data_IF_668918055971
#
_entry.id   IF_668918055971
#
_cell.length_a   1.000
_cell.length_b   1.000
_cell.length_c   1.000
_cell.angle_alpha   90.00
_cell.angle_beta   90.00
_cell.angle_gamma   90.00
#
_symmetry.space_group_name_H-M   'P 1'
#
loop_
_entity.id
_entity.type
_entity.pdbx_description
1 polymer ?
#
# COMPACT_ATOMS: atom_id res chain seq x y z
N UNK A 1 -22.67 2.04 -3.30
CA UNK A 1 -22.75 3.09 -3.32
C UNK A 1 -21.46 3.51 -1.92
N UNK A 2 -20.98 5.33 -3.05
CA UNK A 2 -20.22 5.53 -2.41
C UNK A 2 -20.48 6.73 -1.68
N UNK A 3 -20.04 7.68 -0.46
CA UNK A 3 -20.74 8.84 -0.02
C UNK A 3 -20.13 10.20 -1.00
N UNK A 4 -20.97 11.09 -1.06
CA UNK A 4 -20.39 11.92 -1.89
C UNK A 4 -19.13 12.39 -1.27
N UNK A 5 -18.18 12.22 -2.14
CA UNK A 5 -16.25 12.38 -1.75
C UNK A 5 -16.30 13.65 -2.61
N UNK A 6 -15.66 14.76 -2.74
CA UNK A 6 -14.98 15.99 -3.19
C UNK A 6 -13.85 14.89 -3.06
N UNK A 7 -13.23 15.44 -4.80
CA UNK A 7 -11.93 15.05 -5.29
C UNK A 7 -10.91 16.25 -4.09
N UNK A 8 -9.45 15.76 -4.45
CA UNK A 8 -8.57 16.80 -3.40
C UNK A 8 -7.45 16.54 -4.35
N UNK A 9 -6.92 17.51 -4.18
CA UNK A 9 -5.92 18.44 -4.91
C UNK A 9 -4.43 17.00 -4.16
N UNK A 10 -3.59 16.46 -5.18
CA UNK A 10 -2.19 15.79 -4.20
C UNK A 10 -1.48 16.69 -2.74
N UNK A 11 -1.29 17.90 -3.04
CA UNK A 11 -1.13 19.19 -2.50
C UNK A 11 -1.48 19.26 -1.00
N UNK A 12 -2.82 19.06 -0.97
CA UNK A 12 -3.87 18.85 -0.06
C UNK A 12 -3.75 17.61 0.95
N UNK A 13 -2.98 16.15 0.76
CA UNK A 13 -2.70 15.18 1.05
C UNK A 13 -1.86 16.05 2.55
N UNK A 14 -1.96 15.82 4.02
CA UNK A 14 -0.89 15.84 4.84
C UNK A 14 0.04 14.58 4.72
N UNK A 15 1.17 15.02 5.62
CA UNK A 15 2.40 14.42 5.17
C UNK A 15 2.12 13.35 6.43
N UNK A 16 2.93 12.33 6.16
CA UNK A 16 2.32 11.41 7.39
C UNK A 16 3.21 10.14 7.55
N UNK A 17 3.80 9.55 8.88
CA UNK A 17 4.33 8.42 8.93
C UNK A 17 4.25 7.85 10.09
N UNK A 18 3.90 6.58 9.97
CA UNK A 18 3.54 5.26 10.87
C UNK A 18 1.99 5.07 10.78
N UNK A 19 1.53 5.59 9.61
CA UNK A 19 -0.29 5.35 9.07
C UNK A 19 -0.03 4.00 8.69
N UNK A 20 -1.39 3.96 8.93
CA UNK A 20 -2.08 2.42 7.50
C UNK A 20 -2.71 2.64 6.56
N UNK A 21 -2.40 1.93 5.70
CA UNK A 21 -3.10 1.69 4.68
C UNK A 21 -3.83 0.16 4.29
N UNK A 22 -4.85 0.08 3.56
CA UNK A 22 -5.39 -1.02 2.85
C UNK A 22 -5.90 -0.77 1.39
N UNK A 23 -5.61 -1.45 0.56
CA UNK A 23 -6.27 -1.54 -0.96
C UNK A 23 -7.74 -2.16 -0.52
N UNK A 24 -8.81 -1.77 -1.02
CA UNK A 24 -10.21 -2.37 -1.54
C UNK A 24 -10.33 -1.83 -2.71
N UNK A 25 -11.03 -3.29 -3.60
CA UNK A 25 -10.88 -2.46 -4.92
C UNK A 25 -9.99 -1.94 -5.32
N UNK A 26 -9.96 -0.51 -5.73
CA UNK A 26 -9.58 0.67 -6.48
C UNK A 26 -9.37 1.53 -5.46
N UNK A 27 -9.21 1.73 -4.15
CA UNK A 27 -9.23 2.58 -3.67
C UNK A 27 -8.44 2.51 -2.32
N UNK A 28 -6.74 2.88 -2.21
CA UNK A 28 -6.03 3.00 -1.08
C UNK A 28 -6.96 3.61 0.01
N UNK A 29 -7.23 3.01 1.28
CA UNK A 29 -8.23 3.88 2.18
C UNK A 29 -6.72 3.87 3.09
N UNK A 30 -6.72 5.45 3.34
CA UNK A 30 -5.41 5.72 4.58
C UNK A 30 -5.87 6.30 5.82
N UNK A 31 -4.75 5.82 7.23
CA UNK A 31 -5.99 6.64 8.01
C UNK A 31 -4.58 6.50 9.17
N UNK A 32 -4.81 7.91 10.06
CA UNK A 32 -3.50 7.93 11.40
C UNK A 32 -2.36 8.20 10.85
N UNK A 33 -1.53 7.83 11.75
CA UNK A 33 -0.45 8.57 11.41
C UNK A 33 0.14 9.97 12.15
N UNK A 34 1.44 10.25 12.13
CA UNK A 34 1.97 11.40 12.93
C UNK A 34 2.51 12.36 12.39
N UNK A 35 2.49 13.55 12.41
CA UNK A 35 3.68 14.58 11.47
C UNK A 35 4.22 15.79 12.79
N UNK A 36 5.52 15.83 12.84
CA UNK A 36 5.27 16.71 13.58
C UNK A 36 5.30 18.27 13.69
N UNK A 37 4.95 18.36 12.26
CA UNK A 37 5.24 20.65 11.96
C UNK A 37 3.25 20.05 11.54
N UNK A 38 2.64 18.97 11.69
CA UNK A 38 1.19 19.12 12.10
C UNK A 38 0.56 19.36 13.53
N UNK A 39 0.98 20.69 13.79
CA UNK A 39 -0.13 21.20 14.99
C UNK A 39 -0.77 22.51 15.58
N UNK A 40 -1.94 23.19 15.47
CA UNK A 40 -2.56 24.08 16.87
C UNK A 40 -2.04 23.21 17.96
N UNK A 41 -1.80 22.58 18.43
CA UNK A 41 -2.33 21.53 19.86
C UNK A 41 -1.26 20.57 20.50
N UNK A 42 -0.19 20.60 19.91
CA UNK A 42 0.63 19.84 20.44
C UNK A 42 0.68 18.34 20.68
N UNK A 43 -0.30 17.91 19.92
CA UNK A 43 -0.03 15.88 20.26
C UNK A 43 0.34 15.31 18.56
N UNK A 44 0.77 15.93 17.87
CA UNK A 44 1.89 15.44 16.64
C UNK A 44 0.92 14.44 15.46
N UNK A 45 -0.26 14.17 15.71
CA UNK A 45 -1.38 12.81 15.11
C UNK A 45 -1.90 13.83 14.27
N UNK A 46 -2.26 13.21 12.87
CA UNK A 46 -3.06 13.94 12.17
C UNK A 46 -4.38 13.54 12.94
N UNK A 47 -6.34 14.23 11.81
CA UNK A 47 -7.20 14.12 12.40
C UNK A 47 -7.78 12.84 12.35
N UNK A 48 -8.00 12.09 13.68
CA UNK A 48 -8.36 10.77 13.48
C UNK A 48 -10.19 10.82 12.83
N UNK A 49 -10.30 11.71 12.75
CA UNK A 49 -12.26 11.68 12.05
C UNK A 49 -11.70 11.97 10.04
N UNK A 50 -10.42 12.02 9.52
CA UNK A 50 -10.49 12.09 8.45
C UNK A 50 -9.52 10.87 8.06
N UNK A 51 -10.74 10.13 6.80
CA UNK A 51 -10.46 8.50 5.96
C UNK A 51 -9.90 9.36 4.86
N UNK A 52 -8.98 9.13 4.75
CA UNK A 52 -8.33 9.45 3.06
C UNK A 52 -8.46 8.15 1.94
N UNK A 53 -8.90 8.72 0.92
CA UNK A 53 -8.81 7.63 -0.57
C UNK A 53 -7.90 8.12 -1.36
N UNK A 54 -7.30 7.16 -1.95
CA UNK A 54 -6.74 7.43 -3.21
C UNK A 54 -7.28 6.66 -4.79
N UNK A 55 -8.18 6.56 -4.87
CA UNK A 55 -8.55 6.18 -6.48
C UNK A 55 -7.29 5.62 -7.47
N UNK A 56 -6.64 4.59 -7.30
CA UNK A 56 -5.09 4.05 -7.90
C UNK A 56 -5.79 4.04 -9.45
N UNK A 57 -6.92 4.10 -9.73
CA UNK A 57 -7.07 4.10 -11.27
C UNK A 57 -7.24 5.63 -11.98
N UNK A 58 -7.69 6.51 -10.69
CA UNK A 58 -7.78 7.66 -11.71
C UNK A 58 -6.87 8.67 -11.14
N UNK A 59 -6.08 8.36 -10.07
CA UNK A 59 -5.13 8.72 -9.26
C UNK A 59 -5.45 10.30 -8.98
N UNK A 60 -6.36 9.96 -8.05
CA UNK A 60 -7.70 11.31 -7.34
C UNK A 60 -7.46 10.54 -5.91
N UNK A 61 -7.42 12.03 -4.90
CA UNK A 61 -7.43 11.74 -3.65
C UNK A 61 -8.87 12.15 -3.40
N UNK A 62 -9.30 11.44 -2.25
CA UNK A 62 -10.83 11.94 -1.65
C UNK A 62 -10.32 12.18 -0.15
N UNK A 63 -11.54 12.54 0.74
CA UNK A 63 -11.11 12.51 2.17
C UNK A 63 -12.90 12.58 2.82
N UNK A 64 -12.73 11.42 3.55
CA UNK A 64 -14.52 11.41 4.21
C UNK A 64 -13.81 12.02 5.69
N UNK A 65 -15.03 12.80 5.99
CA UNK A 65 -15.11 13.40 7.57
C UNK A 65 -15.80 12.39 8.39
N UNK A 66 -15.52 11.75 9.40
CA UNK A 66 -16.56 11.06 10.21
C UNK A 66 -16.77 11.52 10.94
N UNK A 67 -18.28 12.21 12.05
CA UNK A 67 -18.63 12.96 13.01
C UNK A 67 -18.86 11.89 14.34
N UNK A 68 -19.22 11.09 13.93
CA UNK A 68 -19.79 9.69 15.05
C UNK A 68 -19.08 9.03 16.07
N UNK A 69 -18.53 7.98 15.81
CA UNK A 69 -17.58 7.43 16.69
C UNK A 69 -15.95 7.52 15.97
N UNK A 70 -15.01 8.24 16.43
CA UNK A 70 -13.89 8.58 15.95
C UNK A 70 -12.96 7.46 16.80
N UNK A 71 -11.72 6.57 16.05
CA UNK A 71 -10.43 6.12 17.23
C UNK A 71 -9.66 6.80 17.39
N UNK A 72 -8.77 6.63 18.57
CA UNK A 72 -7.66 7.63 19.21
C UNK A 72 -7.01 7.91 18.12
N UNK A 73 -6.34 8.88 17.49
CA UNK A 73 -5.02 9.02 16.82
C UNK A 73 -3.98 8.79 17.46
N UNK A 74 -3.39 7.94 16.59
CA UNK A 74 -2.47 7.09 16.85
C UNK A 74 -1.27 7.08 15.27
N UNK A 75 -0.51 6.46 15.85
CA UNK A 75 1.13 5.79 14.99
C UNK A 75 1.06 4.33 15.30
N UNK A 76 1.90 4.53 14.32
CA UNK A 76 1.83 2.12 14.26
C UNK A 76 0.85 1.91 14.88
N UNK A 77 -0.26 1.81 14.05
CA UNK A 77 -1.37 0.84 14.11
C UNK A 77 -1.01 -0.21 13.05
N UNK A 78 -1.74 -1.22 13.56
CA UNK A 78 -1.51 -2.65 12.24
C UNK A 78 -3.07 -2.73 11.56
N UNK A 79 -3.30 -2.74 10.24
CA UNK A 79 -4.72 -2.75 9.91
C UNK A 79 -4.45 -3.63 8.82
N UNK A 80 -5.63 -4.73 8.71
CA UNK A 80 -5.63 -5.33 7.28
C UNK A 80 -7.21 -5.24 6.65
N UNK A 81 -7.61 -5.62 5.54
CA UNK A 81 -9.25 -5.75 5.11
C UNK A 81 -9.93 -7.23 5.04
N UNK A 82 -10.98 -7.10 5.42
CA UNK A 82 -11.66 -8.93 5.24
C UNK A 82 -13.51 -8.12 5.27
N UNK A 83 -13.96 -8.63 3.78
CA UNK A 83 -14.98 -8.37 3.68
C UNK A 83 -15.25 -6.69 3.30
N UNK A 84 -16.06 -6.44 4.08
CA UNK A 84 -16.81 -4.69 3.87
C UNK A 84 -16.14 -4.23 4.82
N UNK A 85 -14.53 -4.30 5.50
CA UNK A 85 -14.42 -4.05 6.41
C UNK A 85 -12.96 -3.86 6.57
N UNK A 86 -12.26 -2.52 7.02
CA UNK A 86 -11.12 -2.56 7.43
C UNK A 86 -11.12 -2.36 8.94
N UNK A 87 -10.17 -3.28 9.36
CA UNK A 87 -9.82 -3.48 11.07
C UNK A 87 -8.41 -3.00 11.41
N UNK A 88 -8.67 -2.13 12.05
CA UNK A 88 -7.61 -1.57 12.96
C UNK A 88 -7.03 -1.78 14.58
N UNK A 89 -5.69 -2.16 14.67
CA UNK A 89 -5.47 -2.78 15.70
C UNK A 89 -4.24 -2.45 16.58
N UNK A 90 -4.28 -1.44 17.85
CA UNK A 90 -3.31 -1.10 18.52
C UNK A 90 -2.56 0.06 18.26
N UNK A 91 -1.17 0.57 18.21
CA UNK A 91 -0.90 1.61 18.31
C UNK A 91 -0.25 2.87 19.36
N UNK A 92 0.13 3.87 19.07
CA UNK A 92 0.52 4.69 20.11
C UNK A 92 0.08 6.02 20.08
N UNK A 93 -0.84 5.80 20.62
CA UNK A 93 -1.02 7.68 20.92
C UNK A 93 -0.60 8.60 21.70
N UNK A 94 -1.27 10.48 22.63
CA UNK A 94 -0.87 10.81 23.11
C UNK A 94 -0.83 10.37 24.28
N UNK A 95 -1.92 9.95 24.70
CA UNK A 95 -2.33 8.37 26.00
C UNK A 95 -1.80 7.66 26.46
N UNK A 96 -0.59 7.40 25.11
CA UNK A 96 -0.01 5.81 25.24
C UNK A 96 0.13 5.08 24.28
N UNK A 97 -0.02 3.61 24.56
CA UNK A 97 -0.05 2.28 24.04
C UNK A 97 -1.70 2.22 24.05
N UNK A 98 -1.80 1.97 22.77
CA UNK A 98 -3.72 1.39 22.80
C UNK A 98 -3.31 -0.38 22.14
N UNK A 99 -4.51 -0.86 23.28
CA UNK A 99 -4.90 -2.19 22.08
C UNK A 99 -6.56 -2.14 22.01
N UNK A 100 -7.05 -1.52 21.74
CA UNK A 100 -7.92 -0.94 20.84
C UNK A 100 -8.38 -2.21 19.97
N UNK A 101 -9.46 -2.68 19.34
CA UNK A 101 -9.68 -2.77 17.58
C UNK A 101 -11.06 -2.32 17.03
N UNK A 102 -10.77 -1.38 15.91
CA UNK A 102 -11.81 -0.36 15.77
C UNK A 102 -12.01 -1.42 14.19
N UNK A 103 -12.87 -1.18 13.51
CA UNK A 103 -13.44 -1.55 12.39
C UNK A 103 -14.35 -0.53 11.67
N UNK A 104 -13.79 -0.38 10.16
CA UNK A 104 -13.84 0.95 9.72
C UNK A 104 -15.24 -0.09 8.47
N UNK A 105 -16.43 0.58 8.43
CA UNK A 105 -17.30 -0.22 7.42
C UNK A 105 -17.26 0.51 6.04
N UNK A 106 -16.23 -0.29 4.97
CA UNK A 106 -15.86 0.11 4.34
C UNK A 106 -16.90 0.90 3.04
N UNK A 107 -18.03 0.21 3.54
CA UNK A 107 -19.55 0.93 2.39
C UNK A 107 -20.04 2.33 2.86
N UNK A 108 -19.67 2.72 4.34
CA UNK A 108 -20.12 3.69 4.68
C UNK A 108 -19.69 4.95 5.04
N UNK A 109 -17.72 4.19 5.21
CA UNK A 109 -16.91 4.65 5.90
C UNK A 109 -16.68 5.13 7.42
N UNK A 110 -17.70 4.52 8.13
CA UNK A 110 -17.94 4.60 9.43
C UNK A 110 -17.25 4.02 10.19
N UNK A 111 -16.70 4.41 11.46
CA UNK A 111 -15.97 3.51 12.43
C UNK A 111 -16.82 2.91 13.37
N UNK A 112 -16.42 1.65 13.81
CA UNK A 112 -17.07 0.98 15.22
C UNK A 112 -16.01 0.54 15.75
N UNK A 113 -16.50 0.42 17.26
CA UNK A 113 -15.06 -0.01 18.33
C UNK A 113 -15.68 -1.24 18.53
N UNK A 114 -15.16 -2.24 18.27
CA UNK A 114 -15.30 -3.50 19.03
C UNK A 114 -14.95 -3.99 19.95
N UNK A 115 -16.05 -4.62 20.06
CA UNK A 115 -15.98 -4.55 22.12
C UNK A 115 -16.11 -5.76 22.43
N UNK A 116 -14.70 -6.54 22.81
CA UNK A 116 -15.06 -8.13 23.71
C UNK A 116 -15.60 -8.17 24.52
N UNK A 117 -16.20 -9.47 24.48
CA UNK A 117 -16.76 -9.87 25.94
C UNK A 117 -16.21 -9.78 26.95
N UNK A 118 -17.19 -9.29 27.74
CA UNK A 118 -16.86 -8.99 29.33
C UNK A 118 -15.52 -9.64 29.96
N UNK A 119 -15.61 -10.91 29.77
CA UNK A 119 -14.14 -11.95 30.51
C UNK A 119 -13.21 -12.31 29.61
N UNK A 120 -13.54 -11.30 28.47
CA UNK A 120 -12.23 -12.11 27.15
C UNK A 120 -11.06 -10.95 28.09
N UNK A 121 -10.01 -12.04 28.17
CA UNK A 121 -8.29 -11.39 28.16
C UNK A 121 -8.14 -10.28 27.31
N UNK A 122 -7.14 -9.19 27.13
CA UNK A 122 -6.81 -8.22 26.15
C UNK A 122 -5.55 -8.10 25.70
N UNK A 123 -5.20 -8.03 24.52
CA UNK A 123 -3.42 -8.08 24.48
C UNK A 123 -3.46 -6.91 24.92
N UNK A 124 -1.78 -7.22 25.49
CA UNK A 124 -1.05 -5.80 25.98
C UNK A 124 -1.29 -4.93 25.04
N UNK A 125 -0.82 -3.85 25.91
CA UNK A 125 -1.34 -2.46 24.47
C UNK A 125 -0.17 -2.36 24.03
N UNK A 126 0.12 -1.95 22.71
CA UNK A 126 1.44 -1.93 21.66
C UNK A 126 0.90 -1.19 20.50
N UNK A 127 2.28 -0.93 19.75
CA UNK A 127 2.18 -0.48 18.27
C UNK A 127 3.26 -1.55 17.43
N UNK A 128 3.09 -0.93 15.74
CA UNK A 128 4.20 -1.69 15.13
C UNK A 128 4.50 -3.33 14.85
N UNK A 129 2.87 -3.95 15.38
CA UNK A 129 2.75 -4.90 14.61
C UNK A 129 2.03 -4.95 13.23
N UNK A 130 1.92 -6.36 13.17
CA UNK A 130 1.02 -6.89 11.89
C UNK A 130 -0.14 -7.21 12.22
N UNK A 131 -1.00 -7.73 11.23
CA UNK A 131 -2.23 -8.23 11.40
C UNK A 131 -2.88 -9.27 10.06
N UNK A 132 -3.45 -9.85 10.20
CA UNK A 132 -4.61 -10.48 9.03
C UNK A 132 -5.18 -11.14 9.11
N UNK A 133 -6.35 -10.91 8.75
CA UNK A 133 -7.56 -12.56 8.65
C UNK A 133 -7.09 -14.25 8.31
N UNK A 134 -7.59 -14.81 8.76
CA UNK A 134 -7.93 -16.32 8.90
C UNK A 134 -8.98 -17.03 9.13
N UNK A 135 -9.57 -17.63 8.40
CA UNK A 135 -10.94 -18.74 8.64
C UNK A 135 -11.69 -17.42 9.97
N UNK A 136 -12.18 -16.72 9.50
CA UNK A 136 -12.69 -15.60 9.98
C UNK A 136 -12.30 -14.96 11.73
N UNK A 137 -11.14 -15.28 11.70
CA UNK A 137 -10.23 -14.62 13.09
C UNK A 137 -9.59 -13.57 12.82
N UNK A 138 -9.31 -12.78 13.63
CA UNK A 138 -8.03 -11.63 13.50
C UNK A 138 -7.17 -11.77 14.43
N UNK A 139 -5.94 -12.23 13.65
CA UNK A 139 -4.48 -12.28 13.72
C UNK A 139 -3.48 -11.23 14.07
N UNK A 140 -3.03 -11.19 15.28
CA UNK A 140 -1.85 -10.02 15.84
C UNK A 140 -0.98 -10.61 16.06
N UNK A 141 0.40 -10.14 15.37
CA UNK A 141 1.77 -10.55 15.94
C UNK A 141 2.34 -10.07 16.46
N UNK A 142 3.69 -9.86 17.61
CA UNK A 142 4.48 -9.36 18.32
C UNK A 142 3.97 -7.50 18.31
N UNK A 143 4.88 -6.68 18.26
CA UNK A 143 4.61 -5.34 18.43
C UNK A 143 6.02 -4.85 19.63
N UNK A 144 5.49 -3.43 19.87
CA UNK A 144 6.74 -3.05 21.23
C UNK A 144 5.48 -2.48 22.15
N UNK A 145 5.32 -1.94 22.96
CA UNK A 145 4.33 -1.99 24.22
C UNK A 145 4.72 -2.43 25.45
N UNK A 146 3.58 -1.74 26.54
CA UNK A 146 3.33 -1.93 28.08
C UNK A 146 3.56 -3.93 27.75
N UNK A 147 4.30 -3.82 29.08
CA UNK A 147 3.51 -4.98 30.25
C UNK A 147 3.10 -4.65 30.99
N UNK A 148 1.34 -5.01 31.09
CA UNK A 148 0.69 -5.34 32.32
C UNK A 148 0.71 -6.60 33.48
N UNK A 149 1.93 -6.28 34.20
CA UNK A 149 2.46 -7.94 35.27
C UNK A 149 0.72 -7.97 36.15
N UNK A 150 0.16 -7.01 36.30
CA UNK A 150 -1.43 -7.35 37.39
C UNK A 150 -2.05 -7.99 36.69
N UNK A 151 -2.65 -7.76 35.23
CA UNK A 151 -3.46 -8.14 34.41
C UNK A 151 -3.11 -9.13 33.25
N UNK A 152 -1.90 -9.37 32.68
CA UNK A 152 -1.81 -10.47 31.64
C UNK A 152 -1.42 -11.90 32.31
N UNK A 153 -1.83 -12.05 33.57
CA UNK A 153 -1.68 -13.48 33.99
C UNK A 153 -2.03 -14.65 32.98
N UNK A 154 -2.89 -14.40 32.11
CA UNK A 154 -2.97 -15.26 30.81
C UNK A 154 -1.86 -15.24 29.79
N UNK A 155 -1.65 -13.93 29.29
CA UNK A 155 -0.64 -13.20 28.39
C UNK A 155 1.32 -13.59 28.86
N UNK A 156 1.19 -13.35 29.91
CA UNK A 156 2.26 -13.55 30.84
C UNK A 156 2.85 -14.63 31.11
N UNK A 157 1.87 -15.96 31.09
CA UNK A 157 2.53 -17.68 31.22
C UNK A 157 3.70 -17.92 30.44
N UNK A 158 3.50 -17.34 29.34
CA UNK A 158 5.11 -16.77 28.54
C UNK A 158 6.17 -15.88 28.72
N UNK A 159 6.28 -15.67 29.99
CA UNK A 159 7.31 -14.63 30.21
C UNK A 159 8.71 -14.86 29.52
N UNK A 160 8.79 -15.56 28.24
CA UNK A 160 9.79 -15.91 27.37
C UNK A 160 8.99 -14.74 26.04
N UNK A 161 8.11 -14.60 26.06
CA UNK A 161 7.64 -13.89 24.97
C UNK A 161 8.13 -12.26 24.83
N UNK A 162 8.06 -12.09 26.10
CA UNK A 162 8.65 -10.40 26.01
C UNK A 162 9.74 -10.48 26.34
N UNK A 163 10.49 -9.25 25.57
CA UNK A 163 11.79 -9.10 26.15
C UNK A 163 11.69 -7.59 26.25
N UNK A 164 12.36 -6.83 27.45
CA UNK A 164 12.29 -5.79 27.52
C UNK A 164 13.36 -4.86 26.92
N UNK A 165 12.88 -3.76 26.99
CA UNK A 165 13.79 -2.78 26.42
C UNK A 165 14.73 -2.35 27.27
N UNK A 166 16.02 -2.44 27.81
CA UNK A 166 17.24 -1.64 28.34
C UNK A 166 16.91 -0.54 29.06
N UNK A 167 16.25 0.26 27.94
CA UNK A 167 16.78 1.96 28.05
C UNK A 167 15.22 2.34 29.01
N UNK A 168 14.14 1.07 29.26
CA UNK A 168 12.99 2.00 29.57
C UNK A 168 12.29 0.55 30.75
N UNK A 169 11.91 1.16 32.12
CA UNK A 169 11.30 0.21 32.56
C UNK A 169 9.87 -0.86 32.64
N UNK A 170 9.30 -0.32 31.35
CA UNK A 170 8.06 -1.14 31.45
C UNK A 170 8.11 -1.36 29.80
N UNK A 171 8.40 -1.22 28.73
CA UNK A 171 8.18 -1.24 27.38
C UNK A 171 9.08 -2.28 26.92
N UNK A 172 8.36 -3.06 26.02
CA UNK A 172 9.63 -4.05 24.97
C UNK A 172 8.85 -4.51 23.71
N UNK A 173 9.41 -5.47 23.05
CA UNK A 173 9.32 -6.19 22.18
C UNK A 173 8.45 -7.46 23.26
N UNK A 174 7.60 -7.95 21.73
CA UNK A 174 6.85 -9.30 22.09
C UNK A 174 6.91 -10.74 21.11
N UNK A 175 6.58 -11.71 21.19
CA UNK A 175 6.40 -12.80 19.93
C UNK A 175 5.03 -13.19 20.51
N UNK A 176 4.37 -12.67 21.01
CA UNK A 176 2.43 -13.11 21.12
C UNK A 176 2.27 -13.30 19.79
N UNK A 177 1.16 -14.59 19.37
CA UNK A 177 0.34 -14.20 18.58
C UNK A 177 -1.26 -14.14 19.16
N UNK A 178 -1.39 -13.51 19.42
CA UNK A 178 -3.40 -13.23 19.52
C UNK A 178 -3.87 -13.06 18.42
N UNK A 179 -4.96 -13.73 18.83
CA UNK A 179 -6.38 -13.77 18.04
C UNK A 179 -7.29 -13.80 18.68
N UNK A 180 -8.55 -12.78 17.80
CA UNK A 180 -9.84 -12.57 18.12
C UNK A 180 -10.79 -13.10 16.99
N UNK A 181 -11.43 -14.18 17.94
CA UNK A 181 -12.52 -15.02 17.53
C UNK A 181 -13.91 -14.19 17.35
N UNK A 182 -14.86 -13.72 16.34
CA UNK A 182 -15.72 -13.37 15.90
C UNK A 182 -16.80 -13.45 16.57
N UNK A 183 -17.31 -14.89 16.45
CA UNK A 183 -17.92 -15.96 17.24
C UNK A 183 -18.26 -15.73 18.31
N UNK A 184 -17.22 -15.80 19.14
CA UNK A 184 -17.20 -15.55 20.69
C UNK A 184 -17.07 -14.05 21.13
N UNK A 185 -16.39 -13.51 20.55
CA UNK A 185 -16.02 -12.13 20.65
C UNK A 185 -15.43 -12.34 21.80
N UNK A 186 -14.05 -13.12 21.86
CA UNK A 186 -12.73 -13.35 22.42
C UNK A 186 -11.19 -13.26 21.78
N UNK A 187 -10.42 -12.47 22.75
CA UNK A 187 -9.30 -12.70 22.47
C UNK A 187 -8.97 -13.79 23.18
N UNK A 188 -7.44 -14.07 22.73
CA UNK A 188 -7.01 -15.32 23.07
C UNK A 188 -5.18 -15.48 22.50
N UNK A 189 -4.43 -16.15 23.65
CA UNK A 189 -3.03 -16.57 22.68
C UNK A 189 -3.50 -18.02 22.01
N UNK A 190 -3.26 -17.84 20.60
CA UNK A 190 -2.89 -18.91 19.42
C UNK A 190 -2.05 -20.04 19.97
N UNK A 191 -2.68 -21.14 20.44
CA UNK A 191 -1.57 -22.13 20.81
C UNK A 191 -0.59 -22.37 18.82
N UNK A 192 0.54 -22.13 19.09
CA UNK A 192 1.38 -22.79 18.21
C UNK A 192 2.77 -23.38 18.52
N UNK A 193 2.85 -24.51 17.12
CA UNK A 193 3.80 -25.35 17.27
C UNK A 193 5.29 -24.98 16.89
N UNK A 194 6.34 -25.28 17.09
CA UNK A 194 7.81 -25.14 15.84
C UNK A 194 8.15 -24.24 17.09
N UNK A 195 9.34 -23.44 15.97
CA UNK A 195 10.24 -22.29 16.63
C UNK A 195 9.64 -21.23 15.97
N UNK A 196 9.23 -20.32 17.16
CA UNK A 196 8.77 -19.04 16.78
C UNK A 196 9.79 -18.11 16.82
N UNK A 197 9.40 -16.92 16.10
CA UNK A 197 10.58 -16.17 15.42
C UNK A 197 10.81 -15.12 17.19
N UNK A 198 12.04 -14.46 17.63
CA UNK A 198 12.09 -13.35 18.03
C UNK A 198 11.31 -12.35 18.46
N UNK A 199 11.12 -12.02 19.81
CA UNK A 199 10.54 -10.92 20.25
C UNK A 199 10.43 -9.87 19.62
N UNK A 200 9.41 -8.90 18.80
CA UNK A 200 10.18 -8.40 17.19
C UNK A 200 8.53 -7.34 17.41
N UNK A 201 9.01 -6.27 16.76
CA UNK A 201 8.14 -4.92 16.44
C UNK A 201 8.64 -4.18 14.76
N UNK A 202 7.62 -3.65 14.49
CA UNK A 202 7.94 -3.53 13.21
C UNK A 202 9.04 -4.19 12.14
N UNK A 203 8.08 -5.42 12.14
CA UNK A 203 8.45 -6.24 11.36
C UNK A 203 7.34 -6.10 9.94
N UNK A 204 7.45 -6.97 9.62
CA UNK A 204 6.44 -7.19 7.99
C UNK A 204 5.80 -8.47 7.98
N UNK A 205 4.73 -8.61 7.85
CA UNK A 205 3.63 -10.02 7.26
C UNK A 205 3.04 -10.10 6.03
N UNK A 206 3.28 -11.06 5.81
CA UNK A 206 2.68 -11.58 4.14
C UNK A 206 1.94 -12.83 3.91
N UNK A 207 0.77 -12.70 3.64
CA UNK A 207 -0.20 -14.15 3.76
C UNK A 207 0.12 -15.10 2.03
N UNK A 208 0.51 -15.89 1.92
CA UNK A 208 0.26 -16.69 0.93
C UNK A 208 -0.31 -17.91 1.40
N UNK A 209 -1.81 -17.87 0.78
CA UNK A 209 -2.77 -19.25 1.24
C UNK A 209 -2.83 -19.30 2.76
N UNK A 210 -2.67 -20.39 3.47
CA UNK A 210 -2.44 -20.74 4.54
C UNK A 210 -1.46 -20.40 5.32
N UNK A 211 -0.18 -19.72 4.68
CA UNK A 211 0.88 -19.60 5.13
C UNK A 211 1.02 -18.32 5.41
N UNK A 212 1.71 -17.73 7.12
CA UNK A 212 2.36 -16.27 6.56
C UNK A 212 3.30 -16.16 6.55
N UNK A 213 4.28 -15.15 6.01
CA UNK A 213 5.81 -15.14 5.99
C UNK A 213 5.97 -13.65 6.62
N UNK A 214 6.73 -13.90 7.80
CA UNK A 214 7.65 -13.11 8.65
C UNK A 214 8.71 -12.52 8.18
N UNK A 215 8.72 -10.98 7.84
CA UNK A 215 10.19 -10.91 7.74
C UNK A 215 11.05 -9.92 8.55
N UNK A 216 12.18 -9.38 9.00
CA UNK A 216 12.84 -8.80 9.80
C UNK A 216 12.08 -8.32 10.97
N UNK A 217 12.20 -7.03 11.34
CA UNK A 217 11.82 -5.89 12.12
C UNK A 217 13.08 -5.54 12.80
N UNK A 218 12.97 -4.84 14.22
CA UNK A 218 13.79 -4.77 15.36
C UNK A 218 13.54 -5.63 16.13
N UNK A 219 14.43 -6.00 16.97
CA UNK A 219 14.57 -6.61 18.51
C UNK A 219 15.80 -6.15 19.05
N UNK A 220 16.11 -5.87 20.21
CA UNK A 220 16.58 -5.04 20.66
C UNK A 220 17.72 -4.08 20.35
N UNK A 221 19.06 -3.95 19.66
CA UNK A 221 19.82 -3.00 19.02
C UNK A 221 19.83 -4.01 17.61
N UNK A 222 19.12 -4.84 17.08
CA UNK A 222 19.13 -4.88 16.14
C UNK A 222 18.20 -5.15 15.01
N UNK A 223 18.17 -4.95 13.92
CA UNK A 223 16.94 -5.04 13.28
C UNK A 223 17.50 -5.82 12.19
N UNK A 224 16.75 -6.90 11.91
CA UNK A 224 16.76 -8.06 11.90
C UNK A 224 16.74 -8.93 10.20
N UNK A 225 17.04 -9.82 9.18
CA UNK A 225 16.88 -10.20 7.98
C UNK A 225 16.71 -11.41 8.03
N UNK A 226 16.02 -12.60 8.94
CA UNK A 226 15.72 -13.70 9.25
C UNK A 226 13.86 -13.23 8.49
N UNK A 227 13.68 -14.38 7.80
CA UNK A 227 11.87 -15.05 7.42
C UNK A 227 12.08 -16.15 8.12
N UNK A 228 10.40 -16.67 8.47
CA UNK A 228 9.97 -17.28 9.13
C UNK A 228 8.68 -17.58 8.51
N UNK A 229 8.00 -18.70 8.16
CA UNK A 229 6.76 -19.35 8.07
C UNK A 229 5.95 -19.65 9.41
N UNK A 230 4.69 -19.20 9.14
CA UNK A 230 3.30 -19.95 10.38
C UNK A 230 2.46 -20.40 9.58
N UNK A 231 2.56 -21.40 9.37
CA UNK A 231 1.57 -22.32 8.80
C UNK A 231 0.28 -22.80 9.56
N UNK A 232 -1.08 -21.61 9.02
CA UNK A 232 -2.05 -21.36 9.57
C UNK A 232 -3.35 -22.42 10.01
N UNK A 233 -3.00 -23.90 9.11
CA UNK A 233 -3.64 -24.69 9.10
C UNK A 233 -2.80 -25.92 10.21
N UNK A 234 -1.77 -25.77 10.87
CA UNK A 234 -1.34 -26.99 12.15
C UNK A 234 -0.88 -25.77 12.79
N UNK A 235 -1.05 -24.40 12.91
CA UNK A 235 -0.18 -23.66 14.04
C UNK A 235 0.80 -23.73 14.27
N UNK A 236 2.13 -23.88 13.04
CA UNK A 236 3.30 -24.27 13.45
C UNK A 236 3.86 -23.53 12.76
N UNK A 237 5.22 -22.91 13.40
CA UNK A 237 6.47 -22.23 12.76
C UNK A 237 7.10 -23.09 12.08
N UNK A 238 7.83 -22.42 10.89
CA UNK A 238 8.83 -23.30 10.62
C UNK A 238 10.71 -23.34 11.20
N UNK A 239 10.38 -22.55 11.92
CA UNK A 239 11.42 -21.41 12.50
C UNK A 239 12.31 -21.31 11.41
N UNK A 240 13.61 -20.17 11.84
CA UNK A 240 14.19 -19.31 10.62
C UNK A 240 14.19 -19.89 9.48
N UNK A 241 13.61 -19.52 8.12
CA UNK A 241 14.14 -20.46 6.79
C UNK A 241 15.54 -20.07 6.17
N UNK A 242 15.89 -21.10 5.54
CA UNK A 242 17.10 -21.11 4.45
C UNK A 242 17.07 -20.23 3.51
N UNK A 243 17.56 -19.07 3.45
CA UNK A 243 17.04 -18.34 1.79
C UNK A 243 17.95 -18.65 0.95
N UNK A 244 17.99 -18.62 -0.38
CA UNK A 244 19.33 -18.81 -0.92
C UNK A 244 19.20 -17.51 -1.94
N UNK A 245 20.54 -17.43 -2.74
CA UNK A 245 21.23 -15.79 -3.14
C UNK A 245 21.77 -14.81 -2.57
N UNK A 246 21.87 -13.41 -3.12
CA UNK A 246 21.43 -12.48 -2.19
C UNK A 246 20.34 -11.84 -1.42
N UNK A 247 20.89 -11.45 -0.29
CA UNK A 247 19.46 -10.82 0.59
C UNK A 247 19.58 -9.46 0.94
N UNK A 248 18.48 -9.23 1.01
CA UNK A 248 17.87 -7.67 1.54
C UNK A 248 19.11 -7.74 3.38
N UNK A 249 19.25 -6.79 3.33
CA UNK A 249 20.42 -6.76 4.72
C UNK A 249 19.05 -6.00 5.77
N UNK A 250 19.96 -6.27 7.29
CA UNK A 250 18.55 -6.52 8.07
C UNK A 250 18.07 -4.93 8.53
N UNK A 251 16.47 -4.91 8.38
CA UNK A 251 15.58 -3.93 8.39
C UNK A 251 14.57 -3.89 9.87
N UNK A 252 14.02 -2.73 9.77
CA UNK A 252 13.10 -2.74 10.35
C UNK A 252 11.84 -1.36 9.11
N UNK A 253 10.91 -1.02 10.12
CA UNK A 253 9.61 0.06 9.39
C UNK A 253 9.95 0.02 7.83
N UNK A 254 10.71 -1.40 7.15
CA UNK A 254 9.80 -1.81 5.84
C UNK A 254 8.40 -2.16 5.56
N UNK A 255 8.15 -2.06 4.28
CA UNK A 255 6.43 -3.03 3.65
C UNK A 255 7.22 -4.00 3.02
N UNK A 256 6.36 -5.48 3.09
CA UNK A 256 6.33 -6.31 2.20
C UNK A 256 4.60 -6.18 1.63
N UNK A 257 4.69 -7.22 0.71
CA UNK A 257 3.93 -6.86 -0.03
C UNK A 257 3.51 -8.54 -0.82
N UNK A 258 2.37 -9.37 -1.10
CA UNK A 258 2.03 -10.30 -1.97
C UNK A 258 1.81 -9.53 -3.46
N UNK A 259 2.53 -9.70 -4.21
CA UNK A 259 2.68 -9.26 -5.56
C UNK A 259 2.62 -10.39 -6.16
N UNK A 260 2.67 -11.38 -6.32
CA UNK A 260 1.79 -12.66 -6.84
C UNK A 260 1.83 -13.74 -6.36
N UNK A 261 1.28 -15.34 -6.42
CA UNK A 261 0.81 -16.41 -5.57
C UNK A 261 1.88 -16.68 -4.83
N UNK A 262 3.46 -16.62 -5.66
CA UNK A 262 4.74 -16.99 -5.25
C UNK A 262 5.49 -15.91 -4.97
N UNK A 263 5.28 -14.61 -5.28
CA UNK A 263 6.31 -13.57 -4.89
C UNK A 263 5.88 -12.42 -3.90
N UNK A 264 6.90 -12.35 -3.05
CA UNK A 264 6.63 -11.26 -2.13
C UNK A 264 7.67 -10.07 -2.42
N UNK A 265 6.84 -8.41 -2.71
CA UNK A 265 8.18 -7.74 -2.57
C UNK A 265 8.30 -6.94 -1.36
N UNK A 266 9.30 -6.45 -1.00
CA UNK A 266 9.86 -5.99 -0.05
C UNK A 266 10.44 -4.25 -0.86
N UNK A 267 10.52 -3.35 0.33
CA UNK A 267 10.59 -2.04 -0.37
C UNK A 267 11.29 -1.28 1.11
N UNK A 268 12.32 -0.76 0.89
CA UNK A 268 12.48 0.54 1.93
C UNK A 268 12.97 -0.42 2.94
N UNK A 269 12.80 0.64 4.12
CA UNK A 269 12.69 0.56 5.84
C UNK A 269 13.95 1.27 6.22
N UNK A 270 14.33 0.70 7.52
CA UNK A 270 16.11 1.06 8.01
C UNK A 270 16.70 0.03 8.64
N UNK A 271 17.83 0.39 8.40
CA UNK A 271 18.70 -1.01 8.60
C UNK A 271 19.61 -0.25 10.07
N UNK A 272 20.74 -1.53 10.58
CA UNK A 272 21.55 -1.40 11.75
C UNK A 272 22.10 -0.35 11.81
N UNK A 273 22.69 0.55 10.75
CA UNK A 273 23.52 1.63 10.87
C UNK A 273 22.65 3.10 11.06
N UNK A 274 21.58 3.01 11.16
CA UNK A 274 20.61 4.06 11.31
C UNK A 274 20.48 4.94 9.65
N UNK A 275 20.54 3.43 8.44
CA UNK A 275 20.46 4.59 7.45
C UNK A 275 19.20 4.16 6.58
N UNK A 276 18.34 4.90 6.52
CA UNK A 276 17.02 5.25 5.24
C UNK A 276 17.01 3.80 4.25
N UNK A 277 16.32 3.32 3.85
CA UNK A 277 16.52 2.11 2.69
C UNK A 277 15.57 2.67 1.61
N UNK A 278 15.94 2.17 0.47
CA UNK A 278 15.12 2.37 -0.89
C UNK A 278 15.37 1.23 -1.70
N UNK A 279 15.98 0.35 -1.26
CA UNK A 279 16.55 -0.72 -2.38
C UNK A 279 15.10 -1.53 -2.35
N UNK A 280 14.54 -2.37 -2.91
CA UNK A 280 13.43 -3.15 -3.47
C UNK A 280 13.81 -4.57 -3.68
N UNK A 281 12.64 -5.40 -3.75
CA UNK A 281 13.34 -7.02 -3.59
C UNK A 281 12.28 -8.13 -3.49
N UNK A 282 12.38 -8.78 -4.65
CA UNK A 282 11.28 -9.92 -4.72
C UNK A 282 12.23 -11.26 -3.95
N UNK A 283 11.39 -11.72 -3.04
CA UNK A 283 11.44 -13.13 -2.16
C UNK A 283 10.65 -13.85 -3.59
N UNK A 284 10.96 -15.24 -3.92
CA UNK A 284 10.04 -16.55 -4.76
C UNK A 284 10.08 -17.26 -3.50
N UNK A 285 8.44 -17.30 -3.09
CA UNK A 285 8.17 -18.12 -1.52
C UNK A 285 8.52 -19.43 -1.78
N UNK A 286 8.29 -20.30 -2.90
CA UNK A 286 8.54 -21.99 -3.13
C UNK A 286 9.74 -22.11 -3.62
N UNK A 287 10.92 -21.21 -3.42
CA UNK A 287 12.38 -21.32 -3.62
C UNK A 287 12.85 -20.63 -2.75
N UNK A 288 12.34 -20.07 -2.01
CA UNK A 288 12.47 -18.97 -1.06
C UNK A 288 14.01 -18.51 -1.25
N UNK A 289 14.70 -17.99 -2.67
CA UNK A 289 15.20 -17.37 -3.26
C UNK A 289 15.11 -15.72 -2.94
N UNK A 290 15.70 -14.96 -2.89
CA UNK A 290 15.95 -13.31 -2.78
C UNK A 290 16.60 -12.59 -4.18
N UNK A 291 16.00 -11.67 -5.02
CA UNK A 291 16.29 -10.84 -6.12
C UNK A 291 16.53 -9.34 -5.78
N UNK A 292 17.09 -8.37 -5.71
CA UNK A 292 17.28 -7.03 -5.73
C UNK A 292 16.64 -6.90 -7.21
N UNK A 293 15.96 -6.16 -7.30
CA UNK A 293 15.41 -5.09 -8.63
C UNK A 293 16.14 -3.52 -8.82
N UNK A 294 17.28 -3.61 -9.01
CA UNK A 294 18.18 -2.77 -9.05
C UNK A 294 17.92 -1.86 -9.78
N UNK A 295 16.37 -2.04 -11.14
CA UNK A 295 16.11 -1.20 -12.19
C UNK A 295 15.16 0.55 -11.49
N UNK A 296 14.67 -0.08 -10.39
CA UNK A 296 14.40 1.04 -9.64
C UNK A 296 15.35 1.83 -9.41
N UNK A 297 15.06 3.33 -9.16
CA UNK A 297 15.66 4.65 -8.46
C UNK A 297 15.63 4.26 -6.87
N UNK A 298 17.02 3.94 -6.67
CA UNK A 298 17.97 3.93 -5.46
C UNK A 298 17.62 5.47 -4.93
N UNK A 299 17.15 6.73 -5.05
CA UNK A 299 17.48 7.99 -4.41
C UNK A 299 16.21 8.45 -3.79
N UNK A 300 15.09 7.45 -3.55
CA UNK A 300 13.85 7.63 -2.59
C UNK A 300 13.94 6.81 -1.17
N UNK A 301 14.70 7.01 -0.64
CA UNK A 301 14.31 6.17 0.88
C UNK A 301 12.96 6.52 1.26
N UNK A 302 12.23 5.19 2.30
CA UNK A 302 11.54 5.38 2.86
C UNK A 302 11.30 4.40 3.71
N UNK A 303 11.17 5.05 5.22
CA UNK A 303 10.66 3.93 6.46
C UNK A 303 9.06 4.38 6.83
N UNK A 304 8.90 3.10 7.22
CA UNK A 304 7.57 3.67 8.74
C UNK A 304 6.30 4.10 7.39
N UNK A 305 6.36 4.04 5.96
CA UNK A 305 5.51 3.43 5.06
C UNK A 305 4.80 2.84 4.37
N UNK A 306 3.59 2.72 3.91
CA UNK A 306 2.47 1.87 3.84
C UNK A 306 2.64 1.60 2.86
N UNK A 307 2.05 0.18 2.13
CA UNK A 307 2.39 -0.45 0.79
C UNK A 307 0.87 -1.41 0.19
N UNK A 308 0.57 -0.91 -0.93
CA UNK A 308 -0.51 -1.41 -1.47
C UNK A 308 -0.63 -2.44 -3.12
N UNK A 309 -1.35 -3.20 -3.12
CA UNK A 309 -0.55 -3.66 -4.18
C UNK A 309 -1.74 -3.59 -5.07
N UNK A 310 -1.71 -3.27 -5.95
CA UNK A 310 -3.24 -2.93 -6.97
C UNK A 310 -3.99 -4.20 -7.94
N UNK A 311 -4.84 -4.60 -8.39
CA UNK A 311 -5.41 -5.66 -9.29
C UNK A 311 -4.74 -5.90 -10.66
N UNK A 312 -3.84 -4.27 -10.51
CA UNK A 312 -2.62 -4.50 -12.01
C UNK A 312 -1.13 -5.41 -11.44
N UNK A 313 -0.88 -5.43 -10.11
CA UNK A 313 0.32 -5.73 -9.66
C UNK A 313 1.46 -4.53 -9.34
N UNK A 314 0.57 -3.34 -9.42
CA UNK A 314 1.54 -2.17 -9.04
C UNK A 314 1.46 -2.30 -7.81
N UNK A 315 3.36 -1.90 -7.13
CA UNK A 315 2.76 -1.39 -5.70
C UNK A 315 3.02 -0.17 -5.29
N UNK A 316 2.12 0.44 -4.40
CA UNK A 316 1.62 1.61 -4.50
C UNK A 316 2.32 1.75 -2.97
N UNK A 317 3.40 2.71 -2.69
CA UNK A 317 4.28 3.23 -1.95
C UNK A 317 3.63 4.48 -1.50
N UNK A 318 2.92 4.71 0.00
CA UNK A 318 2.56 6.29 0.22
C UNK A 318 3.43 6.42 1.58
N UNK A 319 3.64 8.13 1.84
CA UNK A 319 3.86 8.57 2.86
C UNK A 319 5.53 7.85 3.25
N UNK A 320 5.55 7.61 5.15
CA UNK A 320 6.63 7.45 5.84
C UNK A 320 7.66 8.51 5.98
N UNK A 321 8.78 8.46 6.03
CA UNK A 321 9.92 9.08 6.45
C UNK A 321 11.26 8.95 5.28
N UNK A 322 11.90 9.90 4.60
CA UNK A 322 12.91 10.03 3.96
C UNK A 322 13.84 9.94 4.59
N UNK A 323 14.03 10.06 5.60
CA UNK A 323 15.00 10.45 6.43
C UNK A 323 15.47 10.08 7.56
N UNK A 324 16.86 9.92 8.29
CA UNK A 324 16.72 9.17 9.89
C UNK A 324 15.62 10.28 10.89
N UNK A 325 14.11 9.46 11.12
CA UNK A 325 13.26 9.78 11.93
C UNK A 325 14.03 9.45 13.37
N UNK A 326 14.56 9.34 13.80
CA UNK A 326 15.58 9.11 15.12
C UNK A 326 16.91 10.21 15.48
N UNK A 327 17.17 11.10 14.32
CA UNK A 327 17.76 12.08 14.45
C UNK A 327 17.23 13.09 14.93
N UNK A 328 18.18 13.66 15.93
CA UNK A 328 18.27 14.82 16.86
C UNK A 328 17.69 16.04 15.91
N UNK A 329 16.99 16.82 16.63
CA UNK A 329 16.22 17.70 15.61
C UNK A 329 17.73 19.10 15.16
N UNK A 330 18.65 18.75 15.97
CA UNK A 330 19.74 19.47 15.64
C UNK A 330 20.45 18.99 14.43
N UNK A 331 20.06 17.39 14.04
CA UNK A 331 21.18 17.17 12.92
C UNK A 331 20.30 17.23 11.88
N UNK A 332 18.81 16.49 11.69
CA UNK A 332 17.96 17.17 10.86
C UNK A 332 16.77 17.73 10.54
N UNK A 333 15.82 18.30 10.42
CA UNK A 333 14.55 18.03 10.94
C UNK A 333 13.53 16.66 9.84
N UNK A 334 12.65 16.02 10.64
CA UNK A 334 12.25 14.70 9.94
C UNK A 334 11.40 14.70 8.54
N UNK A 335 11.96 14.09 7.97
CA UNK A 335 11.73 14.74 6.16
C UNK A 335 9.95 13.65 5.96
N UNK A 336 9.07 13.68 6.85
CA UNK A 336 8.17 13.42 7.01
C UNK A 336 7.62 13.53 5.10
N UNK A 337 6.83 12.42 4.89
CA UNK A 337 5.94 12.26 2.86
C UNK A 337 4.37 12.11 2.66
N UNK A 338 4.17 12.97 1.97
CA UNK A 338 3.12 12.45 1.36
C UNK A 338 2.68 12.22 -0.22
N UNK A 339 3.78 11.71 -0.61
CA UNK A 339 3.98 10.94 -2.33
C UNK A 339 3.69 9.89 -2.29
N UNK A 340 2.86 9.73 -3.84
CA UNK A 340 3.02 7.94 -4.13
C UNK A 340 4.13 7.74 -4.73
N UNK A 341 4.94 6.74 -4.50
CA UNK A 341 5.96 5.55 -5.36
C UNK A 341 4.75 4.45 -5.55
N UNK A 342 5.48 4.43 -7.13
CA UNK A 342 4.73 3.42 -7.94
C UNK A 342 5.75 2.55 -8.37
N UNK A 343 5.58 1.44 -7.85
CA UNK A 343 6.64 -0.10 -8.67
C UNK A 343 5.47 -0.61 -9.70
N UNK A 344 5.76 -0.20 -10.68
CA UNK A 344 5.64 -1.41 -11.55
C UNK A 344 6.24 -2.46 -12.13
N UNK A 345 5.38 -3.77 -11.76
CA UNK A 345 6.15 -5.24 -11.68
C UNK A 345 6.03 -5.60 -13.50
N UNK A 346 5.22 -5.19 -13.78
CA UNK A 346 4.54 -5.73 -15.08
C UNK A 346 3.91 -4.56 -16.25
N UNK A 347 4.24 -4.87 -17.20
CA UNK A 347 3.46 -3.75 -18.83
C UNK A 347 2.17 -3.45 -18.06
N UNK A 348 1.72 -2.00 -18.64
CA UNK A 348 0.52 -1.80 -18.12
C UNK A 348 -0.20 -2.81 -19.62
N UNK A 349 -1.78 -2.89 -19.29
CA UNK A 349 -2.37 -3.33 -20.23
C UNK A 349 -2.55 -2.65 -21.85
N UNK A 350 -2.82 -3.12 -22.66
CA UNK A 350 -3.05 -2.40 -23.81
C UNK A 350 -4.10 -1.73 -24.04
N UNK A 351 -5.77 -2.16 -22.93
CA UNK A 351 -6.56 -1.62 -22.79
C UNK A 351 -6.28 -0.36 -21.68
N UNK A 352 -5.74 -0.40 -20.86
CA UNK A 352 -5.15 1.07 -19.93
C UNK A 352 -4.59 2.09 -20.69
N UNK A 353 -3.55 1.46 -21.91
CA UNK A 353 -2.83 2.54 -22.64
C UNK A 353 -3.68 3.33 -23.78
N UNK A 354 -4.51 2.48 -23.57
CA UNK A 354 -5.30 3.21 -25.65
C UNK A 354 -6.41 4.00 -24.23
N UNK A 355 -6.56 3.75 -22.98
CA UNK A 355 -7.76 4.61 -22.61
C UNK A 355 -6.82 6.27 -22.08
N UNK A 356 -6.15 6.11 -21.62
CA UNK A 356 -5.11 6.93 -21.31
C UNK A 356 -4.22 7.69 -22.36
N UNK A 357 -4.49 6.65 -23.54
CA UNK A 357 -4.19 7.71 -25.16
C UNK A 357 -5.61 8.60 -25.34
N UNK A 358 -6.17 7.99 -25.32
CA UNK A 358 -7.77 8.59 -25.68
C UNK A 358 -7.88 9.48 -25.04
N UNK A 359 -7.74 9.98 -23.64
CA UNK A 359 -8.31 10.67 -22.66
C UNK A 359 -6.92 11.90 -22.62
N UNK A 360 -5.83 11.82 -23.10
CA UNK A 360 -4.49 12.69 -22.92
C UNK A 360 -4.94 13.27 -24.50
N UNK A 361 -5.45 12.69 -25.37
CA UNK A 361 -6.08 13.02 -26.59
C UNK A 361 -7.59 13.85 -26.80
N UNK A 362 -8.13 14.22 -25.44
CA UNK A 362 -9.36 14.60 -25.62
C UNK A 362 -10.18 15.63 -26.47
N UNK A 363 -9.46 16.61 -26.41
CA UNK A 363 -9.39 17.68 -27.24
C UNK A 363 -9.70 17.60 -29.03
N UNK A 364 -9.34 16.27 -29.21
CA UNK A 364 -9.40 15.97 -30.45
C UNK A 364 -10.62 14.51 -30.64
N UNK A 365 -10.81 13.38 -29.59
CA UNK A 365 -11.26 12.62 -30.01
C UNK A 365 -12.97 12.38 -28.63
N UNK A 366 -13.06 13.28 -27.85
CA UNK A 366 -13.87 13.68 -26.86
C UNK A 366 -15.32 13.55 -27.59
N UNK A 367 -15.74 14.09 -28.59
CA UNK A 367 -16.65 14.01 -28.82
C UNK A 367 -17.09 12.42 -29.78
N UNK A 368 -16.31 11.53 -29.45
CA UNK A 368 -16.48 10.36 -29.97
C UNK A 368 -16.21 9.29 -29.27
N UNK A 369 -16.59 9.84 -27.82
CA UNK A 369 -16.48 8.61 -26.56
C UNK A 369 -17.85 8.46 -26.40
N UNK A 370 -18.69 8.75 -26.64
CA UNK A 370 -20.40 7.78 -26.66
C UNK A 370 -20.78 6.70 -27.83
N UNK A 371 -19.28 7.01 -28.63
CA UNK A 371 -19.56 5.86 -29.72
C UNK A 371 -18.36 4.54 -29.33
N UNK A 372 -17.55 5.03 -28.09
CA UNK A 372 -17.11 3.27 -27.73
C UNK A 372 -18.07 2.49 -26.99
N UNK A 373 -17.92 1.26 -26.61
CA UNK A 373 -18.23 0.96 -25.51
C UNK A 373 -18.28 1.17 -24.34
N UNK A 374 -19.90 1.18 -23.37
CA UNK A 374 -19.92 1.90 -21.82
C UNK A 374 -19.01 1.74 -21.11
N UNK A 375 -18.36 0.67 -20.74
CA UNK A 375 -17.39 0.29 -20.29
C UNK A 375 -16.03 1.76 -20.41
N UNK A 376 -15.71 1.98 -21.73
CA UNK A 376 -14.26 2.83 -22.08
C UNK A 376 -15.15 4.25 -21.60
N UNK A 377 -16.37 4.24 -22.46
CA UNK A 377 -17.07 5.89 -22.53
C UNK A 377 -16.95 6.42 -20.78
N UNK A 378 -17.91 5.22 -19.90
CA UNK A 378 -18.13 5.72 -18.32
C UNK A 378 -16.91 6.27 -17.80
N UNK A 379 -15.64 5.26 -18.53
CA UNK A 379 -14.12 5.54 -17.54
C UNK A 379 -13.69 6.97 -17.97
N UNK A 380 -14.06 7.66 -19.07
CA UNK A 380 -13.13 8.74 -19.99
C UNK A 380 -14.29 10.08 -19.26
N UNK A 381 -15.06 9.68 -19.35
CA UNK A 381 -16.44 10.61 -18.84
C UNK A 381 -16.13 10.83 -17.47
N UNK A 382 -15.82 10.11 -16.87
CA UNK A 382 -15.42 10.03 -15.31
C UNK A 382 -14.07 10.59 -14.85
N UNK A 383 -13.00 10.17 -15.68
CA UNK A 383 -11.86 10.94 -15.40
C UNK A 383 -12.12 12.56 -15.67
N UNK A 384 -12.54 12.89 -16.99
CA UNK A 384 -13.04 13.92 -17.26
C UNK A 384 -13.48 15.30 -16.56
N UNK A 385 -14.83 14.49 -15.87
CA UNK A 385 -15.64 14.94 -14.67
C UNK A 385 -14.84 15.19 -13.31
N UNK A 386 -13.73 14.13 -12.94
CA UNK A 386 -12.51 14.30 -11.95
C UNK A 386 -11.88 15.41 -11.84
N UNK A 387 -11.00 15.60 -13.36
CA UNK A 387 -9.84 16.58 -13.58
C UNK A 387 -10.95 17.66 -13.73
N UNK A 388 -11.77 18.17 -14.07
CA UNK A 388 -12.93 19.40 -13.65
C UNK A 388 -13.28 19.90 -12.10
N UNK A 389 -13.52 18.63 -11.91
CA UNK A 389 -13.97 18.97 -10.77
C UNK A 389 -12.37 19.56 -9.57
N UNK A 390 -11.02 19.27 -9.68
CA UNK A 390 -10.07 19.16 -9.19
C UNK A 390 -9.34 20.98 -9.48
N UNK A 391 -10.04 21.29 -11.11
CA UNK A 391 -9.68 22.77 -11.77
C UNK A 391 -10.77 23.51 -11.12
N UNK A 392 -11.59 23.17 -10.50
CA UNK A 392 -12.67 23.80 -9.92
C UNK A 392 -12.92 24.10 -8.44
N UNK A 393 -11.40 23.37 -7.26
CA UNK A 393 -11.67 23.16 -6.29
C UNK A 393 -10.59 24.42 -5.93
N UNK A 394 -11.74 25.22 -5.50
CA UNK A 394 -10.52 26.52 -4.51
C UNK A 394 -10.72 25.95 -3.17
N UNK A 395 -9.85 25.23 -2.89
CA UNK A 395 -8.89 25.12 -1.74
C UNK A 395 -8.23 26.48 -1.19
N UNK A 396 -9.42 27.21 -0.14
CA UNK A 396 -8.92 28.46 0.27
C UNK A 396 -8.25 27.98 1.45
N UNK A 397 -6.74 27.92 1.01
CA UNK A 397 -5.56 27.74 2.16
C UNK A 397 -4.44 28.86 2.03
N UNK A 398 -4.23 29.72 2.66
CA UNK A 398 -3.02 30.58 2.26
C UNK A 398 -1.31 29.69 2.31
N UNK A 399 -0.92 29.89 1.29
CA UNK A 399 0.38 30.91 0.64
C UNK A 399 0.70 30.27 -0.37
N UNK A 400 1.68 31.58 -0.68
CA UNK A 400 2.03 32.01 -2.48
C UNK A 400 3.55 30.76 -2.50
N UNK A 401 3.53 29.59 -2.58
CA UNK A 401 4.63 28.78 -2.85
C UNK A 401 4.61 28.16 -4.24
N UNK A 402 5.34 28.60 -5.29
CA UNK A 402 5.49 28.16 -6.62
C UNK A 402 4.92 26.39 -6.70
N UNK A 403 3.92 26.67 -7.76
CA UNK A 403 3.51 25.38 -8.44
C UNK A 403 4.45 24.36 -8.77
N UNK A 404 5.26 24.03 -8.33
CA UNK A 404 6.18 22.76 -8.97
C UNK A 404 4.65 21.46 -8.48
N UNK A 405 4.23 21.46 -10.05
CA UNK A 405 3.63 19.91 -10.41
C UNK A 405 4.52 18.45 -9.57
N UNK A 406 3.48 18.46 -8.66
CA UNK A 406 3.66 17.44 -8.08
C UNK A 406 3.45 15.98 -9.41
N UNK A 407 4.94 15.95 -9.70
CA UNK A 407 5.40 14.58 -9.97
C UNK A 407 4.61 13.42 -10.04
N UNK A 408 3.47 12.72 -10.19
CA UNK A 408 3.54 11.37 -10.55
C UNK A 408 4.59 11.23 -10.81
N UNK A 409 6.21 10.62 -10.47
CA UNK A 409 7.12 10.21 -11.48
C UNK A 409 6.98 8.80 -10.70
N UNK A 410 6.19 8.48 -12.38
CA UNK A 410 6.07 6.82 -12.56
C UNK A 410 7.88 6.55 -13.02
N UNK A 411 7.98 5.60 -12.02
CA UNK A 411 9.47 4.90 -12.15
C UNK A 411 9.36 3.57 -13.35
N UNK A 412 9.47 4.35 -14.81
CA UNK A 412 9.05 3.50 -15.70
C UNK A 412 10.60 2.93 -15.82
N UNK A 413 10.23 1.27 -15.87
CA UNK A 413 11.12 0.30 -16.31
C UNK A 413 11.27 0.82 -17.90
N UNK A 414 12.21 1.42 -18.46
CA UNK A 414 12.67 1.53 -19.85
C UNK A 414 12.16 0.97 -20.74
N UNK A 415 10.49 0.65 -21.24
CA UNK A 415 10.08 0.46 -22.74
C UNK A 415 10.96 1.20 -23.84
N UNK A 416 12.06 0.92 -24.77
CA UNK A 416 12.70 1.77 -25.60
C UNK A 416 11.18 1.62 -26.62
N UNK A 417 10.61 2.84 -26.65
CA UNK A 417 10.06 3.80 -27.10
C UNK A 417 10.88 4.33 -28.35
N UNK A 418 11.08 3.44 -29.32
CA UNK A 418 11.78 4.50 -30.55
C UNK A 418 11.61 5.62 -30.63
N UNK A 419 12.58 6.21 -30.38
CA UNK A 419 12.84 7.73 -30.34
C UNK A 419 13.23 7.84 -31.53
N UNK A 420 12.20 8.08 -32.62
CA UNK A 420 12.53 8.12 -34.11
C UNK A 420 11.13 7.64 -35.04
N UNK A 421 10.41 8.77 -34.96
CA UNK A 421 9.63 9.28 -35.60
C UNK A 421 8.29 8.98 -35.17
N UNK A 422 7.66 10.62 -36.00
CA UNK A 422 6.18 11.39 -35.81
C UNK A 422 5.23 10.17 -36.09
N UNK A 423 4.27 9.21 -35.19
CA UNK A 423 3.26 8.91 -35.09
C UNK A 423 2.64 9.00 -33.71
N UNK A 424 1.42 9.49 -33.69
CA UNK A 424 0.25 10.13 -33.04
C UNK A 424 -0.82 8.49 -33.57
N UNK A 425 -1.01 8.02 -31.45
CA UNK A 425 -1.89 7.06 -31.08
C UNK A 425 -3.60 7.13 -31.51
N UNK A 426 -4.06 6.46 -32.21
CA UNK A 426 -5.18 6.70 -32.22
C UNK A 426 -5.79 5.33 -32.26
N UNK A 427 -6.93 4.67 -31.19
CA UNK A 427 -7.55 3.63 -31.05
C UNK A 427 -8.45 3.41 -31.74
N UNK A 428 -9.17 2.54 -31.75
CA UNK A 428 -10.51 1.25 -32.26
C UNK A 428 -10.23 0.04 -31.47
N UNK A 429 -11.46 0.00 -30.78
CA UNK A 429 -11.88 -0.94 -29.96
C UNK A 429 -13.22 -1.97 -30.91
N UNK A 430 -12.71 -3.13 -31.06
CA UNK A 430 -13.78 -4.10 -31.57
C UNK A 430 -13.85 -5.37 -31.05
N UNK A 431 -15.53 -5.37 -30.47
CA UNK A 431 -16.07 -6.96 -30.35
C UNK A 431 -14.75 -7.54 -29.08
N UNK A 432 -14.11 -6.99 -27.89
CA UNK A 432 -13.84 -7.26 -26.35
C UNK A 432 -12.25 -7.39 -26.75
N UNK A 433 -11.99 -7.43 -27.05
CA UNK A 433 -10.43 -7.36 -27.86
C UNK A 433 -9.55 -6.37 -28.61
N UNK A 434 -7.96 -6.11 -28.00
CA UNK A 434 -7.39 -4.72 -28.01
C UNK A 434 -5.87 -5.28 -29.19
N UNK A 435 -6.26 -4.66 -30.57
CA UNK A 435 -4.64 -4.62 -31.34
C UNK A 435 -4.48 -3.18 -31.57
N UNK A 436 -3.29 -3.01 -32.54
CA UNK A 436 -2.61 -2.03 -32.52
C UNK A 436 -1.85 -1.95 -34.13
N UNK A 437 -2.19 -0.68 -34.94
CA UNK A 437 -1.14 -0.80 -36.29
C UNK A 437 -1.63 0.84 -37.05
N UNK A 438 -0.62 0.78 -38.03
CA UNK A 438 0.04 2.19 -38.40
C UNK A 438 -0.90 3.45 -39.39
N UNK A 439 -0.77 4.61 -39.26
CA UNK A 439 -0.92 5.73 -39.80
C UNK A 439 -1.27 5.90 -41.22
N UNK A 440 -2.46 5.93 -42.40
CA UNK A 440 -2.59 6.80 -43.21
C UNK A 440 -4.19 6.95 -43.43
N UNK A 441 -4.72 8.50 -43.05
CA UNK A 441 -6.26 8.75 -43.80
C UNK A 441 -7.30 9.35 -42.73
N UNK A 442 -7.26 10.34 -42.57
CA UNK A 442 -8.41 10.53 -41.41
C UNK A 442 -9.77 10.41 -41.82
N UNK A 443 -10.41 9.75 -41.43
CA UNK A 443 -11.95 9.24 -41.45
C UNK A 443 -12.57 8.27 -40.59
N UNK A 444 -13.05 8.56 -39.70
CA UNK A 444 -14.07 7.09 -38.98
C UNK A 444 -15.42 6.83 -39.82
N UNK A 445 -15.00 5.70 -40.27
CA UNK A 445 -16.25 5.49 -41.13
C UNK A 445 -16.90 4.31 -40.62
N UNK A 446 -18.38 4.29 -40.16
CA UNK A 446 -18.57 2.72 -39.80
C UNK A 446 -19.22 2.32 -41.18
N UNK A 447 -18.59 1.13 -41.33
CA UNK A 447 -18.82 -0.05 -42.65
C UNK A 447 -19.78 -0.74 -42.28
N UNK A 448 -21.04 -0.65 -42.91
CA UNK A 448 -21.94 -1.65 -43.12
C UNK A 448 -21.25 -3.01 -43.99
N UNK A 449 -22.19 -4.23 -43.74
CA UNK A 449 -22.07 -5.55 -43.93
C UNK A 449 -21.37 -6.01 -45.35
N UNK A 450 -20.60 -6.97 -45.00
CA UNK A 450 -20.32 -7.72 -46.15
C UNK A 450 -19.10 -7.61 -46.66
N UNK A 451 -18.02 -8.25 -46.82
CA UNK A 451 -16.73 -8.37 -47.23
C UNK A 451 -15.95 -9.65 -47.07
N UNK A 452 -15.96 -11.31 -47.11
CA UNK A 452 -14.98 -12.00 -46.83
C UNK A 452 -13.79 -11.69 -47.53
N UNK A 453 -12.96 -12.07 -47.02
CA UNK A 453 -11.63 -11.83 -47.21
C UNK A 453 -10.79 -13.08 -47.46
N UNK A 454 -11.05 -13.33 -48.86
CA UNK A 454 -9.72 -14.51 -49.42
C UNK A 454 -8.29 -13.85 -49.80
N UNK A 455 -7.57 -14.25 -49.29
CA UNK A 455 -5.59 -14.24 -49.77
C UNK A 455 -5.46 -13.39 -50.54
N UNK A 456 -4.99 -12.74 -50.93
CA UNK A 456 -3.73 -12.12 -52.34
C UNK A 456 -2.53 -11.60 -52.27
N UNK A 457 -1.58 -12.16 -53.11
CA UNK A 457 -0.12 -11.82 -52.51
C UNK A 457 0.34 -10.59 -53.04
N UNK A 458 1.45 -10.59 -52.10
CA UNK A 458 2.36 -9.09 -52.77
C UNK A 458 2.62 -9.12 -54.28
N UNK A 459 2.75 -7.95 -55.39
CA UNK A 459 3.21 -7.90 -55.88
C UNK A 459 4.43 -6.35 -56.06
N UNK A 460 5.75 -6.70 -55.91
CA UNK A 460 7.14 -5.33 -55.60
C UNK A 460 6.50 -5.36 -57.41
N UNK A 461 6.56 -3.57 -57.73
CA UNK A 461 6.49 -3.17 -58.90
C UNK A 461 8.07 -2.43 -58.43
N UNK A 462 9.21 -2.42 -58.76
CA UNK A 462 10.43 -1.21 -58.95
C UNK A 462 10.68 -1.12 -60.19
N UNK A 463 11.13 0.61 -60.22
CA UNK A 463 11.06 1.56 -61.20
C UNK A 463 11.22 2.70 -61.14
N UNK A 464 12.53 3.57 -61.50
CA UNK A 464 13.38 3.61 -61.91
C UNK A 464 14.01 4.62 -61.57
N UNK A 465 15.26 4.11 -62.17
CA UNK A 465 16.66 5.24 -62.82
C UNK A 465 16.73 6.51 -62.47
N UNK A 466 18.04 6.73 -62.43
CA UNK A 466 19.13 7.96 -62.34
C UNK A 466 20.74 8.00 -62.37
N UNK A 467 20.85 8.20 -63.27
CA UNK A 467 22.60 7.59 -64.04
C UNK A 467 23.47 7.46 -62.44
#
# INVERSE_FOLDING_TARGET
MKPDLTPRKSSTVPERTGHVSVLVEKFMIVWGGYNDDYDPYHLAYLPPHEVWLYDTEFKVWFVSKNRDIIPVPASGCSACAQGDYMYVFGGHSGLGYLNTLYKLHLSTLQWELVTPESSSPSPSPRDKTVSWFYDKKFYTFGGYGMIDYSKDNVFLEEVRSFCQDETSDLRGWNNQLCVFDFITMKWSIAETKGQKPSARAAHSAVRFGCKVFIFGGRHMNLRLNDLHCLDLSTMTWSGSLCVSGEQPEGRSWHTASAVSTNQMFVYGGFNNNCVPLSDAWILDVASLSWTQLTHFPTNKPRLWHTACVTHNQEVLVFGGCGNNILANEEESQVDHRNDILLFQLQPYTLSRLCLECAYRHRVRLGAQWDSLPRQFSDWLNRKEDLDIQLLMSTDTGSESHSDSDVSLEEYRLTFSLLHESQSLVQLLVLRNDLFVFHCLGYTIRRLKEDVNLRALPFDLCCGGMGQ
#
